data_IF_648307586176
#
_entry.id   IF_648307586176
#
_cell.length_a   1.000
_cell.length_b   1.000
_cell.length_c   1.000
_cell.angle_alpha   90.00
_cell.angle_beta   90.00
_cell.angle_gamma   90.00
#
_symmetry.space_group_name_H-M   'P 1'
#
loop_
_entity.id
_entity.type
_entity.pdbx_description
1 polymer ?
#
# COMPACT_ATOMS: atom_id res chain seq x y z
N UNK A 1 -6.96 -21.82 36.34
CA UNK A 1 -5.52 -21.44 35.55
C UNK A 1 -5.25 -21.95 34.22
N UNK A 2 -5.67 -23.43 33.68
CA UNK A 2 -5.52 -23.84 32.88
C UNK A 2 -6.25 -23.26 31.36
N UNK A 3 -7.47 -22.75 31.60
CA UNK A 3 -8.25 -22.28 30.73
C UNK A 3 -7.62 -20.82 30.32
N UNK A 4 -7.04 -20.27 31.44
CA UNK A 4 -6.73 -18.94 31.00
C UNK A 4 -5.50 -18.71 29.70
N UNK A 5 -4.85 -19.84 30.27
CA UNK A 5 -3.50 -19.47 29.45
C UNK A 5 -3.97 -20.56 27.94
N UNK A 6 -5.31 -21.04 27.70
CA UNK A 6 -4.99 -21.57 26.39
C UNK A 6 -6.13 -20.44 25.55
N UNK A 7 -6.69 -19.43 26.65
CA UNK A 7 -7.84 -18.35 26.04
C UNK A 7 -6.28 -17.81 25.65
N UNK A 8 -5.38 -17.33 26.58
CA UNK A 8 -4.09 -16.25 25.64
C UNK A 8 -3.51 -16.87 24.81
N UNK A 9 -3.05 -18.13 24.44
CA UNK A 9 -2.33 -18.61 23.69
C UNK A 9 -3.23 -18.72 22.18
N UNK A 10 -4.48 -18.34 22.44
CA UNK A 10 -5.48 -18.48 21.26
C UNK A 10 -5.24 -16.81 20.47
N UNK A 11 -5.72 -16.09 21.48
CA UNK A 11 -5.51 -14.39 21.81
C UNK A 11 -4.49 -14.13 21.35
N UNK A 12 -2.91 -14.66 21.51
CA UNK A 12 -1.60 -13.91 20.78
C UNK A 12 -1.55 -14.91 19.03
N UNK A 13 -1.98 -15.99 19.04
CA UNK A 13 -2.04 -16.49 17.41
C UNK A 13 -3.12 -15.95 16.76
N UNK A 14 -3.94 -15.62 16.89
CA UNK A 14 -5.02 -14.96 16.33
C UNK A 14 -4.43 -13.45 16.24
N UNK A 15 -3.90 -12.47 16.80
CA UNK A 15 -3.24 -11.64 16.83
C UNK A 15 -2.27 -11.28 15.73
N UNK A 16 -0.93 -12.67 15.69
CA UNK A 16 0.33 -12.56 15.09
C UNK A 16 -0.68 -12.84 13.65
N UNK A 17 -1.43 -13.48 13.59
CA UNK A 17 -2.37 -14.16 12.02
C UNK A 17 -2.53 -12.82 11.34
N UNK A 18 -2.62 -11.87 11.93
CA UNK A 18 -3.84 -10.49 12.07
C UNK A 18 -2.38 -9.88 11.06
N UNK A 19 -1.56 -9.52 12.12
CA UNK A 19 -0.46 -9.04 11.46
C UNK A 19 0.77 -9.17 10.62
N UNK A 20 0.18 -10.73 9.80
CA UNK A 20 0.57 -11.60 8.76
C UNK A 20 -0.20 -10.89 7.27
N UNK A 21 -1.43 -11.32 7.78
CA UNK A 21 -2.21 -10.40 6.91
C UNK A 21 -2.25 -9.04 6.45
N UNK A 22 -1.72 -8.05 7.18
CA UNK A 22 -1.59 -7.01 7.28
C UNK A 22 -0.76 -6.93 6.26
N UNK A 23 0.68 -7.23 7.12
CA UNK A 23 2.30 -6.99 6.36
C UNK A 23 2.24 -8.05 4.88
N UNK A 24 1.41 -8.75 4.64
CA UNK A 24 1.42 -9.30 3.57
C UNK A 24 0.61 -8.44 2.63
N UNK A 25 -0.34 -8.21 2.86
CA UNK A 25 -1.00 -6.59 2.14
C UNK A 25 -0.78 -5.44 1.69
N UNK A 26 0.09 -4.84 3.29
CA UNK A 26 0.85 -3.69 2.45
C UNK A 26 2.07 -4.27 1.31
N UNK A 27 2.75 -5.23 1.53
CA UNK A 27 4.06 -5.64 0.91
C UNK A 27 3.33 -6.07 -0.73
N UNK A 28 2.26 -6.59 -0.81
CA UNK A 28 1.68 -6.25 -2.21
C UNK A 28 0.66 -4.59 -2.67
N UNK A 29 0.44 -3.89 -1.89
CA UNK A 29 0.31 -2.56 -2.18
C UNK A 29 1.39 -2.08 -2.68
N UNK A 30 2.86 -2.01 -2.22
CA UNK A 30 3.97 -1.62 -2.03
C UNK A 30 4.26 -2.32 -3.55
N UNK A 31 4.60 -3.20 -3.67
CA UNK A 31 4.58 -3.63 -4.85
C UNK A 31 4.21 -3.47 -6.32
N UNK A 32 2.98 -3.41 -5.97
CA UNK A 32 2.05 -3.30 -7.47
C UNK A 32 1.81 -1.97 -7.76
N UNK A 33 2.17 -0.54 -6.62
CA UNK A 33 1.95 0.55 -7.06
C UNK A 33 3.92 1.11 -7.60
N UNK A 34 4.65 0.56 -7.41
CA UNK A 34 5.78 0.60 -7.89
C UNK A 34 5.94 0.24 -9.23
N UNK A 35 4.98 -1.05 -9.45
CA UNK A 35 4.99 -1.97 -10.63
C UNK A 35 4.62 -0.87 -11.91
N UNK A 36 3.69 -0.23 -11.45
CA UNK A 36 2.55 0.93 -11.95
C UNK A 36 2.53 1.78 -12.27
N UNK A 37 3.66 2.70 -11.78
CA UNK A 37 4.45 3.84 -11.65
C UNK A 37 5.67 4.00 -12.42
N UNK A 38 6.13 3.03 -12.52
CA UNK A 38 7.17 2.37 -13.32
C UNK A 38 6.61 2.24 -15.06
N UNK A 39 5.25 1.66 -15.13
CA UNK A 39 4.34 1.24 -16.47
C UNK A 39 4.04 3.10 -16.64
N UNK A 40 3.56 3.67 -15.89
CA UNK A 40 3.06 4.72 -16.67
C UNK A 40 4.19 5.94 -17.04
N UNK A 41 5.47 6.16 -16.59
CA UNK A 41 6.10 6.89 -16.61
C UNK A 41 6.52 6.49 -18.11
N UNK A 42 6.86 5.08 -18.36
CA UNK A 42 7.35 4.46 -19.35
C UNK A 42 6.25 4.66 -20.52
N UNK A 43 5.26 4.96 -20.43
CA UNK A 43 3.86 5.57 -21.42
C UNK A 43 4.14 7.11 -21.51
N UNK A 44 4.38 7.63 -20.56
CA UNK A 44 4.62 9.15 -20.83
C UNK A 44 5.91 9.36 -20.86
N UNK A 45 6.61 8.77 -21.23
CA UNK A 45 7.73 9.28 -21.88
C UNK A 45 7.98 8.74 -23.39
N UNK A 46 7.06 7.71 -24.30
CA UNK A 46 6.76 7.07 -25.14
C UNK A 46 5.65 8.11 -25.55
N UNK A 47 4.93 8.46 -25.25
CA UNK A 47 4.07 9.40 -25.87
C UNK A 47 4.93 11.05 -25.66
N UNK A 48 5.78 11.50 -25.03
CA UNK A 48 6.73 12.54 -25.36
C UNK A 48 7.53 12.26 -26.28
N UNK A 49 7.98 11.33 -26.66
CA UNK A 49 8.55 11.10 -28.05
C UNK A 49 8.14 10.78 -29.31
N UNK A 50 6.96 10.40 -29.21
CA UNK A 50 6.40 10.53 -30.51
C UNK A 50 5.78 11.83 -30.92
N UNK A 51 5.54 12.67 -29.58
CA UNK A 51 5.05 14.25 -29.66
C UNK A 51 6.10 15.03 -30.53
N UNK A 52 7.53 14.70 -29.86
CA UNK A 52 8.76 15.12 -30.62
C UNK A 52 8.74 14.66 -31.91
N UNK A 53 8.63 13.58 -32.31
CA UNK A 53 9.16 13.13 -33.66
C UNK A 53 7.78 13.48 -34.33
N UNK A 54 6.67 13.71 -34.36
CA UNK A 54 5.19 14.25 -34.86
C UNK A 54 5.67 15.71 -35.30
N UNK A 55 5.61 16.88 -34.38
CA UNK A 55 6.19 18.15 -34.63
C UNK A 55 7.45 18.46 -35.21
N UNK A 56 8.03 17.42 -35.44
CA UNK A 56 9.19 17.79 -36.17
C UNK A 56 9.16 17.53 -37.76
N UNK A 57 7.42 16.74 -37.71
CA UNK A 57 7.70 16.00 -39.47
C UNK A 57 6.60 17.67 -40.06
N UNK A 58 7.72 17.83 -41.44
CA UNK A 58 6.57 18.89 -42.33
C UNK A 58 5.01 18.81 -42.00
N UNK A 59 4.74 20.04 -42.63
CA UNK A 59 3.26 20.68 -42.44
C UNK A 59 2.67 19.72 -43.61
N UNK A 60 2.88 19.89 -44.56
CA UNK A 60 2.69 19.21 -45.60
C UNK A 60 2.36 17.43 -45.80
N UNK A 61 2.60 17.00 -44.71
CA UNK A 61 2.69 15.07 -44.76
C UNK A 61 1.02 14.77 -44.51
N UNK A 62 0.31 14.71 -44.99
CA UNK A 62 -1.39 13.87 -44.83
C UNK A 62 -1.33 13.73 -43.57
N UNK A 63 -0.50 12.84 -43.03
CA UNK A 63 -0.96 12.17 -41.97
C UNK A 63 -0.34 12.41 -40.48
N UNK A 64 0.00 14.07 -40.96
CA UNK A 64 0.24 14.53 -39.38
C UNK A 64 -0.87 15.07 -38.62
N UNK A 65 -1.49 15.33 -39.68
CA UNK A 65 -2.91 15.79 -38.75
C UNK A 65 -3.66 14.64 -37.76
N UNK A 66 -3.75 13.78 -38.61
CA UNK A 66 -4.39 12.16 -38.07
C UNK A 66 -3.31 11.69 -36.70
N UNK A 67 -1.96 11.40 -37.00
CA UNK A 67 -1.04 11.49 -35.71
C UNK A 67 -1.55 12.59 -34.71
N UNK A 68 -1.16 13.29 -34.60
CA UNK A 68 -1.01 14.45 -33.41
C UNK A 68 -3.28 14.39 -33.59
N UNK A 69 -3.86 14.04 -33.99
CA UNK A 69 -5.16 13.45 -32.88
C UNK A 69 -5.18 11.90 -32.39
N UNK A 70 -4.51 11.13 -32.75
CA UNK A 70 -4.45 10.28 -32.19
C UNK A 70 -3.52 10.17 -30.57
N UNK A 71 -2.19 11.10 -30.88
CA UNK A 71 -1.36 11.26 -29.52
C UNK A 71 -2.16 12.35 -28.78
N UNK A 72 -3.28 12.75 -29.50
CA UNK A 72 -3.78 13.23 -28.44
C UNK A 72 -4.98 12.61 -27.40
N UNK A 73 -5.75 11.35 -27.97
CA UNK A 73 -6.31 10.44 -27.84
C UNK A 73 -5.32 9.77 -26.66
N UNK A 74 -4.48 9.46 -27.23
CA UNK A 74 -2.95 8.81 -26.08
C UNK A 74 -2.87 9.40 -24.76
N UNK A 75 -2.63 10.71 -24.86
CA UNK A 75 -2.45 11.68 -23.82
C UNK A 75 -3.46 11.76 -22.65
N UNK A 76 -4.75 11.74 -22.88
CA UNK A 76 -6.17 11.52 -22.21
C UNK A 76 -5.77 10.56 -21.96
N UNK A 77 -6.05 9.05 -22.40
CA UNK A 77 -5.95 7.97 -21.88
C UNK A 77 -4.42 7.77 -20.32
N UNK A 78 -3.62 8.20 -20.95
CA UNK A 78 -2.43 8.12 -20.35
C UNK A 78 -2.38 8.98 -18.62
N UNK A 79 -3.42 9.84 -19.46
CA UNK A 79 -3.91 10.57 -17.37
C UNK A 79 -5.53 9.76 -16.93
N UNK A 80 -6.50 9.62 -17.71
CA UNK A 80 -7.31 8.65 -17.40
C UNK A 80 -6.53 7.75 -15.89
N UNK A 81 -5.52 6.37 -16.83
CA UNK A 81 -5.03 5.88 -16.16
C UNK A 81 -4.06 6.37 -15.27
N UNK A 82 -3.39 7.62 -14.98
CA UNK A 82 -3.53 8.08 -14.09
C UNK A 82 -3.93 8.04 -12.34
N UNK A 83 -5.08 8.33 -13.21
CA UNK A 83 -5.80 8.95 -11.75
C UNK A 83 -6.75 7.44 -11.74
N UNK A 84 -6.83 6.32 -12.38
CA UNK A 84 -7.26 4.66 -12.21
C UNK A 84 -6.30 4.44 -11.34
N UNK A 85 -5.00 4.57 -11.37
CA UNK A 85 -4.27 4.10 -10.28
C UNK A 85 -4.05 4.77 -9.20
N UNK A 86 -4.62 5.82 -9.11
CA UNK A 86 -4.31 6.59 -7.76
C UNK A 86 -5.81 6.29 -7.04
N UNK A 87 -6.95 6.39 -7.86
CA UNK A 87 -8.02 5.58 -7.24
C UNK A 87 -7.87 3.95 -6.57
N UNK A 88 -7.25 3.16 -7.02
CA UNK A 88 -7.10 1.74 -7.03
C UNK A 88 -6.89 1.86 -5.71
N UNK A 89 -5.44 2.72 -5.42
CA UNK A 89 -4.39 2.83 -4.38
C UNK A 89 -5.36 3.04 -3.35
N UNK A 90 -5.86 4.39 -3.41
CA UNK A 90 -6.54 4.42 -2.21
C UNK A 90 -7.89 3.30 -1.12
N UNK A 91 -7.89 2.81 -2.42
CA UNK A 91 -9.38 1.71 -2.12
C UNK A 91 -8.45 0.14 -1.41
N UNK A 92 -7.18 0.31 -2.11
CA UNK A 92 -6.19 -0.57 -1.47
C UNK A 92 -5.78 -0.16 -0.38
N UNK A 93 -5.62 0.50 -0.02
CA UNK A 93 -5.27 1.72 1.64
C UNK A 93 -6.13 1.63 2.77
N UNK A 94 -7.54 1.68 2.11
CA UNK A 94 -9.04 1.47 2.94
C UNK A 94 -9.23 -0.14 3.03
N UNK A 95 -8.40 -1.30 2.73
CA UNK A 95 -8.71 -2.58 2.90
C UNK A 95 -7.68 -2.70 4.07
N UNK A 96 -6.20 -2.29 3.53
CA UNK A 96 -5.41 -1.97 4.49
C UNK A 96 -5.53 -1.60 6.14
N UNK A 97 -6.51 -0.10 6.04
CA UNK A 97 -6.55 0.25 7.27
C UNK A 97 -8.01 -0.96 8.33
N UNK A 98 -8.95 -1.23 7.66
CA UNK A 98 -9.62 -2.04 8.02
C UNK A 98 -8.78 -3.31 8.89
N UNK A 99 -7.71 -4.04 8.15
CA UNK A 99 -7.43 -5.12 8.43
C UNK A 99 -6.56 -4.72 9.95
N UNK A 100 -5.60 -3.63 10.16
CA UNK A 100 -5.33 -2.70 11.37
C UNK A 100 -5.76 -2.84 11.97
N UNK A 101 -6.91 -2.03 11.88
CA UNK A 101 -7.89 -1.81 12.82
C UNK A 101 -8.32 -3.54 13.67
N UNK A 102 -8.71 -4.40 13.14
CA UNK A 102 -8.67 -6.19 13.32
C UNK A 102 -7.45 -6.38 14.00
N UNK A 103 -6.27 -6.11 13.93
CA UNK A 103 -4.56 -6.47 14.72
C UNK A 103 -5.15 -5.52 15.19
N UNK A 104 -5.59 -4.13 15.79
CA UNK A 104 -5.38 -3.56 16.88
C UNK A 104 -6.72 -3.72 17.69
N UNK A 105 -7.32 -4.68 17.48
CA UNK A 105 -8.86 -5.06 18.57
C UNK A 105 -8.20 -6.29 18.88
N UNK A 106 -7.18 -7.06 18.33
CA UNK A 106 -6.20 -8.47 18.63
C UNK A 106 -5.29 -8.18 19.78
N UNK A 107 -4.19 -7.14 19.75
CA UNK A 107 -3.81 -6.91 20.82
C UNK A 107 -4.39 -6.50 21.82
N UNK A 108 -5.69 -5.69 21.61
CA UNK A 108 -6.20 -5.47 23.25
C UNK A 108 -6.99 -6.47 23.44
N UNK A 109 -7.26 -7.76 23.46
CA UNK A 109 -7.31 -8.92 23.83
C UNK A 109 -6.30 -9.63 24.39
N UNK A 110 -5.76 -9.45 24.01
CA UNK A 110 -3.90 -9.81 24.54
C UNK A 110 -3.64 -9.34 25.74
N UNK A 111 -3.69 -7.96 25.88
CA UNK A 111 -3.63 -7.13 26.73
C UNK A 111 -4.08 -7.39 27.94
N UNK A 112 -5.40 -7.70 27.64
CA UNK A 112 -6.44 -7.82 28.66
C UNK A 112 -6.43 -9.08 29.65
N UNK A 113 -5.76 -10.10 28.51
CA UNK A 113 -5.48 -11.63 29.63
C UNK A 113 -3.87 -11.65 29.80
N UNK A 114 -2.74 -10.55 29.61
CA UNK A 114 -2.20 -10.33 29.98
C UNK A 114 -1.40 -10.61 31.50
N UNK A 115 -0.80 -11.65 31.88
CA UNK A 115 -0.29 -11.62 33.01
C UNK A 115 1.27 -12.18 33.01
N UNK A 116 1.87 -11.73 34.47
CA UNK A 116 3.29 -11.99 34.43
C UNK A 116 3.92 -12.79 34.32
N UNK A 117 3.49 -14.09 34.39
CA UNK A 117 3.42 -16.06 33.99
C UNK A 117 3.59 -15.75 32.07
N UNK A 118 3.19 -15.00 31.93
CA UNK A 118 3.26 -15.31 30.22
C UNK A 118 4.03 -14.10 29.02
N UNK A 119 5.12 -14.06 29.98
CA UNK A 119 6.53 -13.02 29.26
C UNK A 119 6.99 -13.82 27.94
N UNK A 120 7.23 -15.36 28.32
CA UNK A 120 7.41 -16.12 26.65
C UNK A 120 6.70 -16.08 25.53
N UNK A 121 5.85 -15.29 25.66
CA UNK A 121 4.86 -14.67 24.07
C UNK A 121 5.71 -13.38 23.80
N UNK A 122 6.36 -12.55 24.67
CA UNK A 122 6.65 -11.19 24.49
C UNK A 122 7.48 -11.09 23.53
N UNK A 123 8.52 -12.11 23.08
CA UNK A 123 9.34 -11.84 21.89
C UNK A 123 8.81 -11.74 20.74
N UNK A 124 7.20 -12.33 20.54
CA UNK A 124 6.92 -12.60 19.32
C UNK A 124 5.80 -11.56 18.75
N UNK A 125 5.57 -10.84 19.99
CA UNK A 125 4.91 -9.94 20.08
C UNK A 125 5.86 -8.30 19.81
N UNK A 126 6.77 -8.14 20.26
CA UNK A 126 7.79 -7.39 19.92
C UNK A 126 8.26 -7.69 18.06
N UNK A 127 8.35 -8.95 18.14
CA UNK A 127 8.40 -8.98 16.37
C UNK A 127 7.48 -8.45 15.55
N UNK A 128 6.53 -8.96 15.91
CA UNK A 128 5.07 -8.30 15.08
C UNK A 128 5.20 -7.04 15.31
N UNK A 129 5.32 -6.44 16.52
CA UNK A 129 5.36 -5.03 16.08
C UNK A 129 6.22 -4.13 15.23
N UNK A 130 7.72 -5.05 15.05
CA UNK A 130 8.58 -4.39 14.40
C UNK A 130 8.04 -4.47 13.04
N UNK A 131 7.83 -5.75 12.81
CA UNK A 131 6.87 -5.77 11.38
C UNK A 131 6.25 -5.18 11.01
N UNK A 132 4.98 -4.74 11.53
CA UNK A 132 4.19 -3.54 11.19
C UNK A 132 5.31 -2.08 11.09
N UNK A 133 6.01 -1.55 11.93
CA UNK A 133 6.42 -0.22 12.23
C UNK A 133 7.49 -0.42 10.82
N UNK A 134 8.45 -1.56 10.31
CA UNK A 134 9.01 -1.41 8.81
C UNK A 134 8.18 -1.49 7.57
N UNK A 135 7.03 -2.05 7.81
CA UNK A 135 6.54 -2.13 6.78
C UNK A 135 5.40 -0.37 6.65
N UNK A 136 5.05 0.10 8.00
CA UNK A 136 4.20 1.14 7.79
C UNK A 136 5.49 2.41 7.10
N UNK A 137 7.00 2.44 7.55
CA UNK A 137 7.71 3.00 7.30
C UNK A 137 7.82 3.06 5.63
N UNK A 138 8.11 1.81 5.16
CA UNK A 138 8.14 1.37 3.49
C UNK A 138 6.90 1.71 2.73
N UNK A 139 5.84 1.97 3.19
CA UNK A 139 4.43 2.32 2.98
C UNK A 139 4.24 3.90 2.30
N UNK A 140 5.06 4.79 3.55
CA UNK A 140 5.45 6.00 3.11
C UNK A 140 6.42 6.11 2.47
N UNK A 141 7.69 5.32 2.70
CA UNK A 141 9.04 5.73 1.38
C UNK A 141 8.41 5.34 -0.18
N UNK A 142 7.96 4.44 -0.18
CA UNK A 142 8.04 3.80 -1.50
C UNK A 142 6.41 4.38 -2.70
N UNK A 143 5.64 4.34 -1.59
CA UNK A 143 4.29 4.78 -2.16
C UNK A 143 4.04 6.55 -2.07
N UNK A 144 5.11 7.03 -1.77
CA UNK A 144 4.68 8.37 -1.37
C UNK A 144 3.81 9.48 -0.69
N UNK A 145 3.13 8.35 0.24
CA UNK A 145 1.69 8.50 0.88
C UNK A 145 2.31 9.39 2.40
N UNK A 146 1.73 10.77 2.74
CA UNK A 146 1.96 11.58 3.44
C UNK A 146 1.74 10.44 5.51
N UNK A 147 2.64 10.73 6.24
CA UNK A 147 2.69 10.01 7.29
C UNK A 147 0.80 10.14 8.15
N UNK A 148 0.56 11.51 8.07
CA UNK A 148 -0.82 12.15 8.58
C UNK A 148 -2.18 10.94 7.61
N UNK A 149 -1.83 11.13 6.86
CA UNK A 149 -3.02 10.52 5.38
C UNK A 149 -3.10 8.59 6.15
N UNK A 150 -1.92 7.97 6.46
CA UNK A 150 -1.53 6.85 6.88
C UNK A 150 -2.31 6.88 8.64
N UNK A 151 -2.00 8.06 9.40
CA UNK A 151 -2.75 8.07 10.63
C UNK A 151 -4.26 8.20 10.18
N UNK A 152 -4.49 8.94 9.35
CA UNK A 152 -6.08 9.25 9.00
C UNK A 152 -7.01 7.67 9.28
N UNK A 153 -6.27 6.85 8.15
CA UNK A 153 -6.44 6.03 8.21
C UNK A 153 -6.51 4.93 9.18
N UNK A 154 -6.23 4.82 10.56
CA UNK A 154 -5.72 4.27 11.51
C UNK A 154 -4.66 3.35 11.48
N UNK A 155 -3.72 3.82 10.09
CA UNK A 155 -2.17 3.09 9.91
C UNK A 155 -1.19 3.65 10.55
N UNK A 156 -0.96 3.51 11.53
CA UNK A 156 0.04 4.10 12.57
C UNK A 156 1.12 3.67 12.90
N UNK A 157 2.14 3.97 13.75
CA UNK A 157 3.37 3.36 14.17
C UNK A 157 2.44 3.10 15.65
N UNK A 158 2.28 1.99 16.28
CA UNK A 158 2.15 1.89 17.85
C UNK A 158 3.76 2.41 18.70
N UNK A 159 3.43 3.79 19.37
CA UNK A 159 4.61 4.63 20.37
C UNK A 159 3.54 3.95 21.69
N UNK A 160 4.24 3.32 21.63
CA UNK A 160 4.12 2.03 22.81
C UNK A 160 5.20 3.02 24.03
#
# INVERSE_FOLDING_TARGET
>A
MIESENDFRKAVANYLKRVDGCVALANNIIFAYEEVRVSLRLYHMNIASFKMVIMRMPNNVPEKAELLNELYFLEQSALDLDVTADEAMLLALGELSLRFKGAREAIQVVHELMHETFECFMPALIESQQDIDEVYTRLVACCAIEEDVLGALGITLNRY
#
